data_IF_246569438216
#
_entry.id   IF_246569438216
#
_cell.length_a   1.000
_cell.length_b   1.000
_cell.length_c   1.000
_cell.angle_alpha   90.00
_cell.angle_beta   90.00
_cell.angle_gamma   90.00
#
_symmetry.space_group_name_H-M   'P 1'
#
loop_
_entity.id
_entity.type
_entity.pdbx_description
1 polymer ?
#
# COMPACT_ATOMS: atom_id res chain seq x y z
N UNK A 1 -14.77 0.84 2.54
CA UNK A 1 -14.82 1.35 0.74
C UNK A 1 -13.69 0.52 -0.27
N UNK A 2 -12.20 1.17 0.58
CA UNK A 2 -10.86 0.35 -0.25
C UNK A 2 -11.13 -0.71 -0.32
N UNK A 3 -11.42 -1.60 0.65
CA UNK A 3 -11.52 -3.42 1.40
C UNK A 3 -12.52 -3.75 0.00
N UNK A 4 -13.68 -3.58 -0.35
CA UNK A 4 -14.50 -3.92 -1.22
C UNK A 4 -13.56 -3.74 -2.72
N UNK A 5 -13.25 -2.37 -2.64
CA UNK A 5 -12.77 -2.25 -4.19
C UNK A 5 -11.47 -3.21 -4.38
N UNK A 6 -10.83 -3.24 -3.59
CA UNK A 6 -9.43 -4.56 -3.34
C UNK A 6 -10.22 -6.06 -3.85
N UNK A 7 -11.46 -6.33 -3.08
CA UNK A 7 -11.93 -7.26 -3.54
C UNK A 7 -12.24 -7.64 -4.63
N UNK A 8 -12.79 -6.67 -5.27
CA UNK A 8 -13.92 -6.50 -6.64
C UNK A 8 -12.66 -6.45 -7.86
N UNK A 9 -11.22 -6.16 -7.43
CA UNK A 9 -10.05 -6.53 -8.13
C UNK A 9 -9.16 -7.40 -7.62
N UNK A 10 -10.15 -8.45 -7.03
CA UNK A 10 -9.25 -9.45 -7.42
C UNK A 10 -7.88 -9.85 -6.12
N UNK A 11 -7.88 -8.62 -5.24
CA UNK A 11 -6.86 -8.43 -4.10
C UNK A 11 -7.80 -9.34 -2.70
N UNK A 12 -7.09 -9.23 -1.58
CA UNK A 12 -7.49 -9.91 -0.48
C UNK A 12 -6.87 -8.73 0.25
N UNK A 13 -7.75 -9.00 1.91
CA UNK A 13 -7.40 -7.78 3.19
C UNK A 13 -6.81 -9.16 3.68
N UNK A 14 -5.47 -8.33 4.37
CA UNK A 14 -5.01 -8.71 5.48
C UNK A 14 -5.01 -8.15 6.53
N UNK A 15 -4.10 -8.49 7.64
CA UNK A 15 -3.55 -8.29 8.84
C UNK A 15 -1.75 -7.75 7.94
N UNK A 16 -1.41 -6.43 8.71
CA UNK A 16 -0.31 -5.99 9.12
C UNK A 16 0.60 -7.09 9.57
N UNK A 17 0.35 -7.99 10.46
CA UNK A 17 1.24 -8.67 11.19
C UNK A 17 1.35 -10.22 10.09
N UNK A 18 0.66 -10.08 9.13
CA UNK A 18 0.80 -11.22 7.92
C UNK A 18 1.78 -11.56 7.30
N UNK A 19 2.50 -12.50 7.31
CA UNK A 19 3.60 -12.89 6.40
C UNK A 19 3.36 -12.69 4.81
N UNK A 20 1.80 -13.02 4.72
CA UNK A 20 1.63 -13.35 3.59
C UNK A 20 1.66 -12.21 2.28
N UNK A 21 1.15 -10.94 3.31
CA UNK A 21 0.72 -9.57 2.83
C UNK A 21 1.93 -8.89 2.20
N UNK A 22 1.49 -8.62 0.59
CA UNK A 22 2.08 -8.33 -0.38
C UNK A 22 2.38 -6.36 -0.32
N UNK A 23 0.98 -5.90 0.38
CA UNK A 23 1.16 -4.70 -0.34
C UNK A 23 0.83 -3.59 1.04
N UNK A 24 1.00 -2.96 1.76
CA UNK A 24 0.86 -2.19 2.85
C UNK A 24 0.48 -0.88 2.67
N UNK A 25 -0.47 -0.06 2.17
CA UNK A 25 -1.06 0.88 2.12
C UNK A 25 -1.29 2.04 2.82
N UNK A 26 -0.51 2.26 2.57
CA UNK A 26 -0.25 4.28 3.74
C UNK A 26 -0.61 5.26 3.23
N UNK A 27 -1.59 6.13 4.48
CA UNK A 27 -2.11 7.53 4.13
C UNK A 27 -1.10 8.33 4.82
N UNK A 28 -0.22 8.80 3.84
CA UNK A 28 1.03 10.17 3.82
C UNK A 28 0.43 10.74 4.43
N UNK A 29 -1.04 11.61 4.29
CA UNK A 29 -1.41 12.30 5.16
C UNK A 29 -1.65 12.29 6.72
N UNK A 30 -1.99 11.36 7.40
CA UNK A 30 -2.64 10.53 8.70
C UNK A 30 -1.25 9.80 9.16
N UNK A 31 -0.67 9.41 8.60
CA UNK A 31 0.45 8.19 9.25
C UNK A 31 1.72 9.50 9.14
N UNK A 32 2.17 9.37 10.17
CA UNK A 32 3.60 10.39 10.42
C UNK A 32 4.72 9.63 10.42
N UNK A 33 5.12 8.59 10.64
CA UNK A 33 5.84 7.10 10.86
C UNK A 33 5.71 5.79 9.70
N UNK A 34 6.42 5.43 9.63
CA UNK A 34 6.78 4.05 8.70
C UNK A 34 6.18 3.03 9.85
N UNK A 35 5.22 2.29 9.26
CA UNK A 35 4.52 1.11 10.00
C UNK A 35 5.40 0.14 9.69
N UNK A 36 5.47 -0.63 10.71
CA UNK A 36 6.81 -2.12 10.18
C UNK A 36 5.93 -3.09 9.83
N UNK A 37 5.71 -3.52 8.68
CA UNK A 37 4.97 -4.59 7.88
C UNK A 37 5.80 -6.04 7.49
N UNK A 38 5.39 -6.60 7.02
CA UNK A 38 6.38 -7.87 6.96
C UNK A 38 7.32 -7.52 6.14
N UNK A 39 8.75 -8.10 6.15
CA UNK A 39 9.91 -7.58 6.37
C UNK A 39 9.78 -7.90 4.26
N UNK A 40 8.72 -8.41 3.67
CA UNK A 40 8.78 -8.61 2.14
C UNK A 40 7.57 -7.79 1.19
N UNK A 41 6.68 -7.18 2.02
CA UNK A 41 5.42 -6.59 1.86
C UNK A 41 6.29 -5.29 0.98
N UNK A 42 5.45 -4.83 -0.21
CA UNK A 42 5.31 -3.15 -0.55
C UNK A 42 4.65 -2.14 0.68
N UNK A 43 5.55 -1.45 1.33
CA UNK A 43 5.14 0.10 1.68
C UNK A 43 4.81 1.04 0.75
N UNK A 44 3.77 1.06 0.35
CA UNK A 44 3.18 1.80 -0.89
C UNK A 44 2.43 3.40 -0.45
N UNK A 45 2.24 4.30 -0.94
CA UNK A 45 0.98 5.14 -0.62
C UNK A 45 -0.15 5.12 -0.74
N UNK A 46 -1.54 5.69 -0.33
CA UNK A 46 -2.67 5.65 -0.72
C UNK A 46 -2.71 6.06 -2.53
N UNK A 47 -1.77 6.77 -3.22
CA UNK A 47 -1.92 7.33 -3.95
C UNK A 47 -2.16 5.95 -5.29
N UNK A 48 -0.89 5.27 -4.79
CA UNK A 48 -0.70 4.03 -5.58
C UNK A 48 -2.13 3.11 -5.77
N UNK A 49 -2.99 2.77 -4.62
CA UNK A 49 -4.16 1.80 -4.89
C UNK A 49 -5.17 3.16 -5.48
N UNK A 50 -5.65 4.19 -5.34
CA UNK A 50 -6.44 4.98 -5.96
C UNK A 50 -6.06 4.98 -7.58
N UNK A 51 -4.71 5.12 -7.84
CA UNK A 51 -4.58 5.21 -9.81
C UNK A 51 -4.66 4.34 -9.96
N UNK A 52 -4.04 2.87 -9.22
CA UNK A 52 -3.88 1.84 -9.95
C UNK A 52 -5.73 1.35 -10.06
N UNK A 53 -6.65 1.42 -9.03
CA UNK A 53 -8.18 1.67 -9.04
C UNK A 53 -8.35 2.17 -10.40
N UNK A 54 -8.32 3.37 -10.47
CA UNK A 54 -8.84 4.45 -11.48
C UNK A 54 -8.22 4.22 -12.67
N UNK A 55 -7.17 3.42 -13.11
CA UNK A 55 -6.63 3.04 -14.61
C UNK A 55 -7.04 1.53 -14.59
N UNK A 56 -7.16 0.93 -13.84
CA UNK A 56 -7.41 -1.03 -13.85
C UNK A 56 -6.38 -1.69 -14.39
N UNK A 57 -5.08 -0.95 -13.53
CA UNK A 57 -4.09 -1.44 -13.93
C UNK A 57 -2.95 -1.98 -12.62
N UNK A 58 -2.57 -2.86 -12.34
CA UNK A 58 -1.24 -2.76 -11.44
C UNK A 58 -0.24 -1.99 -11.81
N UNK A 59 0.36 -0.69 -11.16
CA UNK A 59 1.06 -0.18 -10.88
C UNK A 59 2.25 -0.53 -10.44
N UNK A 60 3.50 0.02 -11.06
CA UNK A 60 4.95 -0.37 -10.36
C UNK A 60 4.90 0.61 -9.15
N UNK A 61 4.89 -0.08 -7.78
CA UNK A 61 5.42 0.02 -6.28
C UNK A 61 6.85 1.10 -6.27
N UNK A 62 7.57 0.89 -6.96
CA UNK A 62 9.30 1.90 -6.66
C UNK A 62 8.46 3.50 -6.99
N UNK A 63 7.91 3.80 -7.56
CA UNK A 63 7.18 5.38 -8.07
C UNK A 63 6.24 5.69 -6.51
N UNK A 64 6.01 4.78 -5.93
CA UNK A 64 4.68 5.18 -4.89
C UNK A 64 5.32 4.57 -3.54
N UNK A 65 6.02 4.22 -3.47
CA UNK A 65 6.79 3.85 -2.37
C UNK A 65 6.85 4.65 -0.95
N UNK A 66 6.68 4.56 -0.10
CA UNK A 66 6.31 4.89 1.63
C UNK A 66 8.20 5.19 2.06
N UNK A 67 8.73 5.71 1.32
CA UNK A 67 10.27 6.09 2.00
C UNK A 67 10.35 7.02 3.03
N UNK A 68 10.92 6.87 4.43
CA UNK A 68 11.22 7.91 5.10
C UNK A 68 12.14 8.58 4.58
N UNK A 69 11.24 9.89 4.03
CA UNK A 69 12.23 11.23 3.11
C UNK A 69 12.23 11.59 4.91
N UNK A 70 13.23 11.30 5.89
CA UNK A 70 14.03 11.64 6.38
C UNK A 70 15.15 11.74 6.43
N UNK A 71 16.26 12.05 5.37
CA UNK A 71 17.51 12.06 4.50
C UNK A 71 17.20 13.50 5.32
N UNK A 72 17.58 14.27 6.18
CA UNK A 72 18.42 15.33 6.53
C UNK A 72 18.95 14.86 8.16
#
# INVERSE_FOLDING_TARGET
MTEVLLLCNGGEVTSIDDISCTHVVVDESTVADRLEGPAKAWVVKAEWFWTSVQKEISLGEKEYLFDDVSNF
#
